data_IF_368898232013
#
_entry.id   IF_368898232013
#
_cell.length_a   1.000
_cell.length_b   1.000
_cell.length_c   1.000
_cell.angle_alpha   90.00
_cell.angle_beta   90.00
_cell.angle_gamma   90.00
#
_symmetry.space_group_name_H-M   'P 1'
#
loop_
_entity.id
_entity.type
_entity.pdbx_description
1 polymer ?
#
# COMPACT_ATOMS: atom_id res chain seq x y z
N UNK A 1 -20.37 -6.73 7.01
CA UNK A 1 -18.81 -7.23 6.28
C UNK A 1 -17.82 -6.43 5.97
N UNK A 2 -16.88 -6.03 6.21
CA UNK A 2 -16.51 -4.64 5.31
C UNK A 2 -16.13 -5.69 3.98
N UNK A 3 -16.12 -5.11 2.68
CA UNK A 3 -15.85 -5.28 1.44
C UNK A 3 -14.48 -5.21 1.37
N UNK A 4 -13.57 -5.70 0.30
CA UNK A 4 -12.11 -5.18 0.44
C UNK A 4 -11.80 -3.76 -0.47
N UNK A 5 -13.34 -3.84 -1.31
CA UNK A 5 -13.17 -2.42 -1.47
C UNK A 5 -13.31 -1.25 -0.59
N UNK A 6 -13.36 -1.78 0.94
CA UNK A 6 -12.92 -0.76 2.18
C UNK A 6 -11.88 -0.37 2.27
N UNK A 7 -11.43 -0.94 2.31
CA UNK A 7 -9.60 -0.90 2.19
C UNK A 7 -8.69 0.32 0.84
N UNK A 8 -9.57 -0.07 -0.09
CA UNK A 8 -10.10 1.15 -1.20
C UNK A 8 -10.21 2.16 -0.84
N UNK A 9 -11.46 2.44 -0.34
CA UNK A 9 -11.89 3.34 -0.21
C UNK A 9 -11.13 4.49 1.32
N UNK A 10 -10.38 4.19 1.83
CA UNK A 10 -9.97 4.55 3.69
C UNK A 10 -8.80 4.90 2.53
N UNK A 11 -7.77 4.51 1.74
CA UNK A 11 -6.69 4.26 0.52
C UNK A 11 -7.20 5.77 0.20
N UNK A 12 -8.10 6.24 -0.89
CA UNK A 12 -8.62 7.07 -1.50
C UNK A 12 -8.76 8.31 -0.59
N UNK A 13 -9.50 8.05 0.44
CA UNK A 13 -9.91 9.17 1.05
C UNK A 13 -8.60 10.16 1.62
N UNK A 14 -7.38 9.44 1.31
CA UNK A 14 -5.94 10.12 1.40
C UNK A 14 -4.83 11.10 0.52
N UNK A 15 -5.55 10.73 -0.93
CA UNK A 15 -5.13 11.44 -1.76
C UNK A 15 -5.30 12.62 -1.83
N UNK A 16 -3.60 13.58 -1.90
CA UNK A 16 -3.52 15.11 -1.78
C UNK A 16 -3.12 15.11 -0.09
N UNK A 17 -2.66 14.54 0.48
CA UNK A 17 -2.06 13.96 1.57
C UNK A 17 -0.88 14.26 1.38
N UNK A 18 -0.22 15.29 2.03
CA UNK A 18 1.15 15.97 1.42
C UNK A 18 1.90 16.06 2.64
N UNK A 19 3.44 16.33 2.74
CA UNK A 19 4.10 16.56 3.80
C UNK A 19 3.88 18.40 4.11
N UNK A 20 4.17 18.43 4.81
CA UNK A 20 4.34 20.35 5.26
C UNK A 20 4.83 21.09 4.42
N UNK A 21 6.19 20.54 3.97
CA UNK A 21 7.79 21.07 3.19
C UNK A 21 7.48 19.79 2.37
N UNK A 22 7.82 20.03 1.15
CA UNK A 22 8.10 18.63 0.66
C UNK A 22 9.09 18.46 0.54
N UNK A 23 9.64 16.63 0.12
CA UNK A 23 10.62 16.12 0.35
C UNK A 23 11.23 16.33 1.62
N UNK A 24 10.97 16.34 2.77
CA UNK A 24 11.36 16.32 4.23
C UNK A 24 11.02 15.25 5.03
N UNK A 25 9.97 14.26 4.72
CA UNK A 25 9.33 13.14 5.09
C UNK A 25 8.46 13.65 6.31
N UNK A 26 7.56 14.98 6.72
CA UNK A 26 8.06 15.30 7.80
C UNK A 26 6.29 16.40 7.48
N UNK A 27 5.45 16.12 8.32
CA UNK A 27 4.54 17.35 8.24
C UNK A 27 3.39 16.45 9.20
N UNK A 28 2.07 17.58 9.65
CA UNK A 28 1.61 17.48 10.08
C UNK A 28 0.03 16.01 9.96
N UNK A 29 0.41 16.22 8.46
CA UNK A 29 -1.05 15.40 7.55
C UNK A 29 -0.35 13.78 7.98
N UNK A 30 0.82 13.80 7.63
CA UNK A 30 1.72 12.29 7.37
C UNK A 30 1.92 11.59 8.91
N UNK A 31 2.02 12.72 10.02
CA UNK A 31 2.13 11.76 11.07
C UNK A 31 1.37 11.04 11.85
N UNK A 32 0.30 10.59 11.33
CA UNK A 32 -0.83 10.05 11.65
C UNK A 32 -0.42 8.52 11.02
N UNK A 33 0.67 8.70 9.77
CA UNK A 33 0.82 7.46 9.08
C UNK A 33 1.95 7.15 9.69
N UNK A 34 2.96 7.94 10.35
CA UNK A 34 4.51 7.44 10.75
C UNK A 34 3.80 6.93 12.24
N UNK A 35 2.82 7.50 12.82
CA UNK A 35 3.03 7.14 14.33
C UNK A 35 1.80 5.53 14.62
N UNK A 36 1.41 4.85 13.08
CA UNK A 36 1.37 3.44 12.76
C UNK A 36 1.97 2.70 12.61
N UNK A 37 3.46 2.46 12.64
CA UNK A 37 4.42 2.28 12.48
C UNK A 37 4.85 1.98 14.09
N UNK A 38 6.34 0.77 14.33
CA UNK A 38 6.82 0.66 15.15
C UNK A 38 7.76 1.43 14.93
N UNK A 39 8.22 2.84 14.39
CA UNK A 39 9.51 3.69 14.45
C UNK A 39 8.84 5.26 15.20
N UNK A 40 9.40 5.76 15.79
CA UNK A 40 8.68 7.11 16.45
C UNK A 40 9.90 8.14 15.98
N UNK A 41 9.10 9.34 15.82
CA UNK A 41 9.39 10.40 14.91
C UNK A 41 9.30 10.59 13.32
N UNK A 42 9.43 11.68 12.59
CA UNK A 42 9.56 12.13 11.37
C UNK A 42 10.94 12.39 10.89
N UNK A 43 11.07 12.80 9.18
CA UNK A 43 12.24 12.65 8.70
C UNK A 43 12.57 11.30 7.59
N UNK A 44 11.93 10.12 7.59
CA UNK A 44 12.20 8.96 7.32
C UNK A 44 10.86 9.03 5.96
N UNK A 45 11.60 8.13 4.93
CA UNK A 45 10.24 7.76 4.21
C UNK A 45 8.89 7.05 4.69
N UNK A 46 7.80 7.07 3.97
CA UNK A 46 6.62 6.98 4.96
C UNK A 46 5.74 6.23 4.29
N UNK A 47 6.26 5.76 3.24
CA UNK A 47 5.25 4.79 2.30
C UNK A 47 4.66 3.38 2.85
N UNK A 48 5.29 2.81 3.50
CA UNK A 48 4.93 1.23 4.44
C UNK A 48 4.25 2.35 5.68
N UNK A 49 4.41 3.42 6.16
CA UNK A 49 3.79 3.80 6.96
C UNK A 49 2.63 4.18 6.83
N UNK A 50 1.95 4.68 5.51
CA UNK A 50 0.74 4.66 4.68
C UNK A 50 -0.38 3.49 4.50
N UNK A 51 0.81 2.41 3.98
CA UNK A 51 0.12 1.41 3.99
C UNK A 51 -0.68 0.41 5.46
N UNK A 52 -0.04 0.69 6.22
CA UNK A 52 0.14 0.26 7.55
C UNK A 52 -1.09 0.93 8.14
N UNK A 53 -1.19 2.09 8.09
CA UNK A 53 -2.40 3.03 8.69
C UNK A 53 -3.33 2.42 8.11
N UNK A 54 -3.66 2.13 6.35
CA UNK A 54 -4.40 1.90 5.92
C UNK A 54 -5.35 0.36 6.27
N UNK A 55 -4.53 -0.28 6.33
CA UNK A 55 -4.63 -1.76 7.28
C UNK A 55 -5.38 -1.91 8.15
N UNK A 56 -4.77 -0.84 9.24
CA UNK A 56 -5.07 -0.20 10.59
C UNK A 56 -6.56 -0.01 11.08
N UNK A 57 -6.76 1.56 9.84
CA UNK A 57 -8.37 1.73 10.22
C UNK A 57 -9.12 0.79 9.43
N UNK A 58 -9.23 -0.01 7.83
CA UNK A 58 -9.46 -1.22 7.60
C UNK A 58 -9.96 -2.13 8.53
N UNK A 59 -9.21 -3.10 9.65
CA UNK A 59 -9.13 -3.30 10.80
C UNK A 59 -9.75 -3.09 11.78
N UNK A 60 -9.94 -2.07 11.89
CA UNK A 60 -10.74 -1.33 13.08
C UNK A 60 -12.48 -1.23 12.52
N UNK A 61 -12.34 -1.08 11.29
CA UNK A 61 -13.91 -1.27 10.73
C UNK A 61 -14.91 -2.49 11.24
N UNK A 62 -14.00 -3.34 11.48
CA UNK A 62 -14.86 -4.69 12.05
C UNK A 62 -14.44 -5.52 10.58
N UNK A 63 -13.82 -5.55 9.63
CA UNK A 63 -13.88 -5.62 8.30
C UNK A 63 -13.82 -7.20 8.25
N UNK A 64 -12.38 -7.80 8.53
CA UNK A 64 -12.30 -9.22 8.50
C UNK A 64 -11.46 -9.72 9.71
N UNK A 65 -10.70 -10.73 9.47
CA UNK A 65 -10.15 -11.56 10.80
C UNK A 65 -8.40 -10.95 10.82
N UNK A 66 -8.16 -9.58 10.74
CA UNK A 66 -6.90 -8.98 10.60
C UNK A 66 -6.65 -9.22 12.01
N UNK A 67 -6.13 -10.20 12.74
CA UNK A 67 -5.83 -10.16 14.00
C UNK A 67 -4.46 -9.62 14.44
N UNK A 68 -3.81 -9.35 13.22
CA UNK A 68 -2.39 -9.11 13.52
C UNK A 68 -2.13 -7.61 12.54
N UNK A 69 -2.17 -7.23 12.88
CA UNK A 69 -1.96 -5.66 11.41
C UNK A 69 -0.36 -5.16 11.63
N UNK A 70 0.29 -4.91 10.62
CA UNK A 70 1.66 -4.34 10.17
C UNK A 70 2.04 -3.01 10.93
N UNK A 71 3.26 -3.08 11.79
CA UNK A 71 3.58 -1.97 12.14
C UNK A 71 5.22 -1.99 11.54
N UNK A 72 5.40 -1.74 10.69
CA UNK A 72 6.67 -1.81 9.86
C UNK A 72 7.14 -0.15 9.22
N UNK A 73 7.86 0.39 9.10
CA UNK A 73 8.90 1.15 8.00
C UNK A 73 9.38 0.30 6.74
N UNK A 74 9.39 -0.72 6.98
CA UNK A 74 10.18 -1.40 5.60
C UNK A 74 8.98 -1.71 4.51
N UNK A 75 8.54 -1.07 3.25
CA UNK A 75 8.00 -2.03 2.31
C UNK A 75 8.49 -3.55 1.82
N UNK A 76 9.39 -4.10 1.93
CA UNK A 76 9.33 -5.72 1.93
C UNK A 76 8.79 -6.09 3.01
N UNK A 77 9.27 -5.30 4.43
CA UNK A 77 8.36 -6.05 5.87
C UNK A 77 6.72 -6.29 5.66
N UNK A 78 6.16 -5.65 4.36
CA UNK A 78 4.93 -6.16 4.58
C UNK A 78 4.59 -7.45 3.48
N UNK A 79 5.98 -7.84 2.93
CA UNK A 79 5.80 -8.90 2.76
C UNK A 79 6.27 -10.05 3.49
N UNK A 80 6.77 -10.15 4.58
CA UNK A 80 7.18 -10.64 5.64
C UNK A 80 6.00 -10.78 6.79
N UNK A 81 4.98 -9.91 6.80
CA UNK A 81 4.00 -9.30 7.59
C UNK A 81 2.94 -10.32 6.80
N UNK A 82 2.70 -10.50 5.85
CA UNK A 82 1.99 -11.31 4.93
C UNK A 82 2.26 -12.69 5.01
N UNK A 83 3.41 -13.34 5.10
CA UNK A 83 3.75 -14.58 4.87
C UNK A 83 3.18 -15.37 6.62
N UNK A 84 4.00 -14.42 7.48
CA UNK A 84 3.89 -14.33 9.01
C UNK A 84 2.21 -14.44 9.84
N UNK A 85 1.39 -13.74 8.55
CA UNK A 85 -0.16 -14.07 8.89
C UNK A 85 -0.76 -15.24 8.01
N UNK A 86 0.02 -15.70 7.46
CA UNK A 86 -0.18 -16.91 6.19
C UNK A 86 -1.46 -16.72 5.30
N UNK A 87 -1.23 -15.32 4.60
CA UNK A 87 -1.85 -14.51 3.45
C UNK A 87 -1.29 -14.87 2.85
N UNK A 88 -2.04 -15.04 0.98
CA UNK A 88 -1.86 -15.36 0.10
C UNK A 88 -0.59 -14.02 -0.76
N UNK A 89 0.22 -14.46 -0.45
CA UNK A 89 1.24 -13.76 -1.30
C UNK A 89 1.98 -14.70 -2.42
N UNK A 90 2.29 -13.51 -3.69
CA UNK A 90 2.16 -13.92 -5.17
C UNK A 90 3.08 -13.20 -6.16
N UNK A 91 3.29 -13.63 -7.10
CA UNK A 91 4.50 -13.03 -8.10
C UNK A 91 3.38 -11.97 -8.65
N UNK A 92 3.91 -11.01 -9.19
CA UNK A 92 3.50 -10.50 -10.80
C UNK A 92 2.84 -11.51 -11.68
N UNK A 93 1.79 -11.87 -12.63
CA UNK A 93 1.67 -12.36 -13.54
C UNK A 93 2.47 -12.56 -14.63
N UNK A 94 2.98 -13.67 -15.41
CA UNK A 94 3.42 -13.60 -16.26
C UNK A 94 2.72 -14.58 -17.45
N UNK A 95 1.63 -15.29 -16.97
CA UNK A 95 1.08 -16.26 -17.91
C UNK A 95 -0.29 -15.65 -17.67
N UNK A 96 -0.95 -16.22 -18.40
CA UNK A 96 -2.70 -15.51 -17.93
C UNK A 96 -3.73 -16.32 -17.51
N UNK A 97 -2.85 -17.49 -17.04
CA UNK A 97 -3.78 -18.50 -16.04
C UNK A 97 -3.32 -18.11 -14.66
N UNK A 98 -1.80 -17.15 -14.47
CA UNK A 98 -1.49 -16.63 -13.31
C UNK A 98 -2.28 -15.79 -12.50
N UNK A 99 -2.40 -15.59 -10.92
CA UNK A 99 -2.88 -14.94 -10.45
C UNK A 99 -2.96 -13.93 -10.44
N UNK A 100 -3.74 -12.99 -11.08
CA UNK A 100 -3.69 -11.15 -11.06
C UNK A 100 -4.34 -10.74 -10.15
N UNK A 101 -3.19 -9.12 -9.86
CA UNK A 101 -3.54 -8.31 -8.46
C UNK A 101 -5.25 -7.92 -8.37
N UNK A 102 -6.00 -7.45 -7.92
CA UNK A 102 -7.30 -6.98 -7.56
C UNK A 102 -7.10 -5.79 -6.66
N UNK A 103 -8.09 -4.91 -6.41
CA UNK A 103 -8.60 -4.06 -5.73
C UNK A 103 -8.18 -4.37 -4.24
N UNK A 104 -7.71 -3.63 -2.86
CA UNK A 104 -7.04 -4.11 -1.96
C UNK A 104 -6.06 -4.85 -1.82
N UNK A 105 -5.26 -5.22 -2.70
CA UNK A 105 -4.41 -6.18 -2.69
C UNK A 105 -3.09 -5.10 -2.49
N UNK A 106 -2.30 -5.12 -1.26
CA UNK A 106 -0.78 -4.62 -1.18
C UNK A 106 0.28 -5.05 -2.57
N UNK A 107 0.23 -3.94 -2.86
CA UNK A 107 1.68 -4.12 -4.01
C UNK A 107 3.12 -3.74 -3.32
N UNK A 108 4.19 -4.65 -3.26
CA UNK A 108 5.62 -4.19 -2.87
C UNK A 108 6.35 -4.26 -4.31
N UNK A 109 7.19 -3.16 -4.61
CA UNK A 109 7.60 -3.02 -5.89
C UNK A 109 9.27 -3.07 -5.17
N UNK A 110 10.03 -3.32 -6.39
CA UNK A 110 11.67 -3.98 -6.41
C UNK A 110 12.43 -2.85 -5.86
N UNK A 111 12.00 -1.50 -6.09
CA UNK A 111 12.80 -0.54 -5.25
C UNK A 111 12.47 0.13 -3.83
N UNK A 112 12.15 -0.64 -3.48
CA UNK A 112 11.36 -0.73 -1.72
C UNK A 112 10.65 0.45 -1.69
N UNK A 113 9.47 0.24 -2.44
CA UNK A 113 8.41 0.90 -2.44
C UNK A 113 7.24 0.24 -1.91
N UNK A 114 6.05 0.79 -1.52
CA UNK A 114 5.16 -0.24 -1.38
C UNK A 114 3.44 0.88 -1.75
N UNK A 115 1.99 -0.02 -2.04
CA UNK A 115 1.24 0.75 -2.30
C UNK A 115 -0.24 -0.26 -1.98
N UNK A 116 -1.36 0.63 -2.26
CA UNK A 116 -2.62 -0.64 -2.26
C UNK A 116 -3.05 -0.22 -3.77
N UNK A 117 -3.64 -1.79 -4.14
CA UNK A 117 -3.85 -1.86 -5.43
C UNK A 117 -5.72 -1.27 -5.37
N UNK A 118 -5.59 -0.31 -6.46
CA UNK A 118 -6.96 0.30 -6.61
C UNK A 118 -8.10 -0.30 -7.53
N UNK A 119 -7.06 -0.09 -8.81
CA UNK A 119 -8.31 -0.62 -9.89
C UNK A 119 -7.35 -1.39 -10.76
N UNK A 120 -8.14 -2.07 -11.98
CA UNK A 120 -7.60 -2.85 -12.92
C UNK A 120 -6.66 -1.88 -14.04
N UNK A 121 -5.87 -2.51 -14.73
CA UNK A 121 -5.08 -1.56 -15.33
C UNK A 121 -5.35 -1.30 -16.71
N UNK A 122 -4.93 -0.54 -18.00
CA UNK A 122 -5.78 0.18 -19.15
C UNK A 122 -4.39 0.01 -20.27
N UNK A 123 -4.05 0.29 -21.42
CA UNK A 123 -3.41 0.22 -22.58
C UNK A 123 -2.21 0.77 -21.94
N UNK A 124 -1.91 1.59 -21.24
CA UNK A 124 -0.73 2.01 -21.11
C UNK A 124 -0.13 1.45 -19.71
N UNK A 125 -1.25 0.60 -18.49
CA UNK A 125 -0.25 0.16 -17.64
C UNK A 125 -1.13 -0.93 -17.37
N UNK A 126 -0.33 -1.66 -16.40
CA UNK A 126 -1.00 -2.94 -15.88
C UNK A 126 -1.83 -3.27 -14.62
N UNK A 127 -1.75 -2.31 -14.18
CA UNK A 127 -2.68 -1.51 -12.59
C UNK A 127 -2.64 -0.19 -12.27
N UNK A 128 -3.64 0.01 -11.35
CA UNK A 128 -3.15 1.11 -10.70
C UNK A 128 -3.09 0.99 -9.59
N UNK A 129 -2.20 2.05 -8.45
CA UNK A 129 -2.00 1.91 -7.01
C UNK A 129 -2.15 2.70 -6.15
N UNK A 130 -2.62 3.55 -5.02
CA UNK A 130 -2.33 4.44 -4.14
C UNK A 130 -1.19 4.08 -2.98
N UNK A 131 -0.10 5.14 -3.47
CA UNK A 131 0.84 5.28 -2.36
C UNK A 131 1.16 6.07 -1.94
N UNK A 132 1.42 6.02 -0.45
CA UNK A 132 2.35 6.98 0.02
C UNK A 132 3.47 7.14 -0.24
N UNK A 133 3.82 8.99 0.46
CA UNK A 133 5.53 9.26 -0.20
C UNK A 133 5.90 8.97 -1.58
N UNK A 134 4.96 9.57 -2.43
CA UNK A 134 4.95 9.09 -3.89
C UNK A 134 4.80 10.88 -4.09
N UNK A 135 4.61 10.66 -5.81
CA UNK A 135 4.37 11.82 -6.16
C UNK A 135 3.71 11.96 -7.86
N UNK A 136 3.36 12.83 -8.24
CA UNK A 136 2.35 12.79 -9.58
C UNK A 136 3.19 12.67 -10.86
N UNK A 137 4.71 13.15 -10.91
CA UNK A 137 5.26 12.90 -11.74
C UNK A 137 6.47 11.87 -12.11
N UNK A 138 5.87 11.35 -11.02
CA UNK A 138 7.30 9.88 -10.77
C UNK A 138 8.59 10.42 -10.50
N UNK A 139 9.21 9.48 -9.62
CA UNK A 139 10.70 10.02 -8.73
C UNK A 139 10.59 9.24 -8.01
N UNK A 140 12.21 9.54 -7.22
CA UNK A 140 12.73 8.99 -5.58
C UNK A 140 11.90 10.05 -4.79
N UNK A 141 11.76 11.01 -4.72
CA UNK A 141 11.43 12.30 -4.02
C UNK A 141 9.95 12.40 -4.37
N UNK A 142 9.11 11.44 -3.20
CA UNK A 142 7.92 11.51 -3.31
C UNK A 142 7.50 12.60 -1.85
N UNK A 143 6.34 13.21 -1.68
CA UNK A 143 5.66 13.72 -0.63
C UNK A 143 4.18 14.29 -0.78
N UNK A 144 3.90 12.90 -1.16
CA UNK A 144 1.99 13.39 -0.71
C UNK A 144 1.37 11.12 -1.37
N UNK A 145 0.46 11.58 -1.15
CA UNK A 145 -0.31 10.16 -1.56
C UNK A 145 -1.16 10.69 -2.93
N UNK A 146 -0.61 9.93 -4.02
CA UNK A 146 -0.98 9.37 -4.54
C UNK A 146 -1.76 7.99 -5.68
N UNK A 147 -2.27 8.23 -6.66
CA UNK A 147 -2.73 7.36 -7.32
C UNK A 147 -1.55 7.09 -8.58
N UNK A 148 -1.09 5.75 -9.23
CA UNK A 148 0.04 5.86 -9.54
C UNK A 148 -0.43 4.86 -10.77
N UNK A 149 -0.11 5.16 -12.18
CA UNK A 149 -0.21 3.44 -12.82
C UNK A 149 1.58 3.07 -12.49
N UNK A 150 0.94 1.96 -12.93
CA UNK A 150 2.24 0.98 -12.81
C UNK A 150 1.89 -0.28 -13.26
N UNK A 151 3.17 -1.05 -13.83
CA UNK A 151 3.71 -2.37 -14.74
C UNK A 151 4.07 -3.20 -13.80
N UNK A 152 3.95 -4.54 -14.41
CA UNK A 152 4.13 -5.70 -13.38
C UNK A 152 5.76 -6.03 -13.62
N UNK A 153 6.17 -5.59 -14.70
CA UNK A 153 7.90 -5.27 -14.68
C UNK A 153 8.74 -4.39 -13.20
N UNK A 154 7.52 -3.65 -12.68
CA UNK A 154 8.33 -2.78 -11.30
C UNK A 154 8.15 -3.92 -10.46
N UNK A 155 7.03 -5.03 -9.92
CA UNK A 155 6.34 -5.45 -8.89
C UNK A 155 7.33 -6.67 -8.36
N UNK A 156 8.06 -6.71 -7.21
CA UNK A 156 8.36 -7.82 -5.98
C UNK A 156 7.16 -8.76 -6.15
N UNK A 157 6.25 -8.27 -5.33
CA UNK A 157 5.18 -9.03 -4.88
C UNK A 157 3.82 -8.77 -4.82
N UNK A 158 2.71 -9.12 -4.50
CA UNK A 158 1.66 -8.95 -3.64
C UNK A 158 1.24 -9.78 -2.57
N UNK A 159 0.30 -9.08 -1.69
CA UNK A 159 0.28 -9.50 -0.57
C UNK A 159 -1.42 -8.81 -0.62
N UNK A 160 -2.38 -10.18 -0.37
CA UNK A 160 -3.58 -10.33 -0.35
C UNK A 160 -4.13 -10.66 1.15
N UNK A 161 -4.85 -9.98 0.98
CA UNK A 161 -5.58 -10.05 2.75
C UNK A 161 -6.51 -10.97 2.84
N UNK A 162 -6.95 -11.63 4.16
CA UNK A 162 -7.57 -12.34 4.23
C UNK A 162 -9.47 -12.56 3.74
N UNK A 163 -10.09 -12.10 3.21
CA UNK A 163 -11.41 -11.95 2.71
C UNK A 163 -11.50 -12.04 1.17
N UNK A 164 -12.78 -12.60 0.59
CA UNK A 164 -13.85 -12.60 -0.13
C UNK A 164 -12.78 -13.95 -1.47
N UNK A 165 -12.67 -14.91 -0.98
CA UNK A 165 -12.40 -15.98 -2.38
C UNK A 165 -12.86 -15.60 -3.40
N UNK A 166 -12.13 -15.50 -4.37
CA UNK A 166 -12.93 -15.34 -5.80
C UNK A 166 -13.74 -16.50 -6.09
#
# INVERSE_FOLDING_TARGET
>A
MADINDLVKVARGEIGTQEDAKHQNEGSSILKYQQSTGLSGQGWPWCAAFVDWCVQQFADEGALDITHVPRTTAAFGLISWGNDNHYQVFNPPVKTTDIKPRPGDIVVYEFSHTGIVSRNGDSNHDFYAIEGNTNPGGGRDGYEVAERGRNYSSVRKFVRLPGEAA
#
